data_IF_471157540947
#
_entry.id   IF_471157540947
#
_cell.length_a   1.000
_cell.length_b   1.000
_cell.length_c   1.000
_cell.angle_alpha   90.00
_cell.angle_beta   90.00
_cell.angle_gamma   90.00
#
_symmetry.space_group_name_H-M   'P 1'
#
loop_
_entity.id
_entity.type
_entity.pdbx_description
1 polymer ?
#
# COMPACT_ATOMS: atom_id res chain seq x y z
N UNK A 1 74.29 -8.75 -6.05
CA UNK A 1 73.91 -8.61 -4.41
C UNK A 1 73.12 -7.30 -4.22
N UNK A 2 72.01 -7.24 -4.45
CA UNK A 2 71.40 -5.71 -4.00
C UNK A 2 70.74 -5.64 -2.71
N UNK A 3 71.34 -4.72 -2.00
CA UNK A 3 71.14 -4.69 -0.54
C UNK A 3 69.85 -3.31 -0.52
N UNK A 4 69.00 -3.42 0.28
CA UNK A 4 68.09 -2.39 0.84
C UNK A 4 68.48 -1.24 1.00
N UNK A 5 68.36 -0.21 1.01
CA UNK A 5 68.07 0.80 2.13
C UNK A 5 67.51 2.34 1.23
N UNK A 6 66.12 2.04 1.22
CA UNK A 6 65.63 3.57 0.88
C UNK A 6 65.10 4.34 2.09
N UNK A 7 65.86 4.93 2.25
CA UNK A 7 65.80 5.94 3.85
C UNK A 7 65.02 7.25 3.46
N UNK A 8 63.95 7.25 3.95
CA UNK A 8 63.21 8.68 4.50
C UNK A 8 63.57 9.84 3.98
N UNK A 9 62.92 10.65 3.37
CA UNK A 9 62.92 12.41 3.60
C UNK A 9 61.80 12.61 3.73
N UNK A 10 61.66 13.70 4.77
CA UNK A 10 60.64 13.98 5.05
C UNK A 10 59.99 15.53 4.72
N UNK A 11 58.76 15.84 5.23
CA UNK A 11 58.10 17.45 5.53
C UNK A 11 57.73 17.54 3.91
N UNK A 12 56.38 18.42 3.95
CA UNK A 12 55.48 19.83 3.86
C UNK A 12 54.52 19.58 3.69
N UNK A 13 53.03 19.21 3.72
CA UNK A 13 52.12 20.37 3.91
C UNK A 13 51.04 19.99 5.40
N UNK A 14 51.95 20.72 6.25
CA UNK A 14 50.50 21.22 6.85
C UNK A 14 49.48 21.97 6.16
N UNK A 15 48.39 21.29 6.08
CA UNK A 15 47.10 21.21 5.29
C UNK A 15 45.87 21.42 6.35
N UNK A 16 45.82 22.33 7.29
CA UNK A 16 44.64 22.90 8.05
C UNK A 16 43.78 21.78 8.26
N UNK A 17 43.81 21.14 8.84
CA UNK A 17 42.59 20.42 10.21
C UNK A 17 41.54 21.65 10.09
N UNK A 18 40.64 21.83 9.44
CA UNK A 18 39.24 22.18 9.33
C UNK A 18 38.26 21.42 8.98
N UNK A 19 38.19 20.24 9.83
CA UNK A 19 36.73 19.38 9.49
C UNK A 19 36.26 20.31 11.08
N UNK A 20 35.06 21.35 9.81
CA UNK A 20 34.20 21.88 10.52
C UNK A 20 32.98 20.90 10.73
N UNK A 21 33.15 20.43 11.76
CA UNK A 21 31.96 19.53 12.71
C UNK A 21 31.17 20.42 12.79
N UNK A 22 30.25 21.05 11.50
CA UNK A 22 29.09 21.45 11.64
C UNK A 22 28.36 20.34 12.52
N UNK A 23 28.01 20.66 13.75
CA UNK A 23 26.98 20.50 15.04
C UNK A 23 25.68 20.60 13.87
N UNK A 24 25.65 19.68 13.79
CA UNK A 24 24.29 20.05 12.85
C UNK A 24 23.51 19.63 14.29
N UNK A 25 23.08 20.77 15.07
CA UNK A 25 21.96 20.39 16.05
C UNK A 25 20.68 20.17 15.16
N UNK A 26 20.61 18.78 15.46
CA UNK A 26 19.64 17.85 14.86
C UNK A 26 19.19 18.37 15.65
N UNK A 27 17.66 19.27 15.34
CA UNK A 27 16.37 19.36 16.17
C UNK A 27 15.73 17.73 16.78
N UNK A 28 14.93 18.36 17.81
CA UNK A 28 14.21 17.62 18.01
C UNK A 28 13.03 16.58 16.96
N UNK A 29 13.05 15.47 16.63
CA UNK A 29 12.24 15.06 15.39
C UNK A 29 11.48 13.90 15.55
N UNK A 30 10.17 13.98 15.27
CA UNK A 30 9.13 12.27 15.26
C UNK A 30 8.88 12.47 14.11
N UNK A 31 9.09 11.15 14.02
CA UNK A 31 8.97 10.39 12.17
C UNK A 31 8.06 9.36 12.58
N UNK A 32 7.30 8.71 11.63
CA UNK A 32 7.02 7.53 11.65
C UNK A 32 7.08 6.92 10.49
N UNK A 33 7.04 5.45 10.48
CA UNK A 33 7.34 4.50 9.60
C UNK A 33 6.26 3.44 9.38
N UNK A 34 5.30 3.15 8.32
CA UNK A 34 4.36 2.08 8.37
C UNK A 34 4.86 1.00 8.04
N UNK A 35 4.52 -0.14 8.48
CA UNK A 35 5.05 -1.58 9.10
C UNK A 35 3.74 -2.38 7.92
N UNK A 36 3.83 -2.44 6.82
CA UNK A 36 3.03 -3.60 5.78
C UNK A 36 3.37 -4.58 5.45
N UNK A 37 2.04 -5.44 5.75
CA UNK A 37 2.41 -7.24 5.63
C UNK A 37 1.86 -7.19 4.08
N UNK A 38 2.34 -7.01 2.94
CA UNK A 38 1.03 -7.54 1.30
C UNK A 38 1.18 -8.86 1.52
N UNK A 39 0.15 -8.99 0.92
CA UNK A 39 -0.35 -10.45 -0.13
C UNK A 39 -0.73 -10.67 -1.27
N UNK A 40 0.20 -11.74 -1.94
CA UNK A 40 0.33 -11.41 -3.18
C UNK A 40 -0.28 -12.88 -3.28
N UNK A 41 -1.65 -12.37 -4.54
CA UNK A 41 -2.45 -13.77 -4.79
C UNK A 41 -1.80 -13.67 -6.22
N UNK A 42 -1.89 -15.08 -6.94
CA UNK A 42 -1.55 -15.16 -8.43
C UNK A 42 -3.12 -15.74 -8.69
N UNK A 43 -3.52 -15.64 -9.72
CA UNK A 43 -4.62 -16.28 -10.63
C UNK A 43 -4.70 -16.44 -12.00
N UNK A 44 -5.16 -17.48 -12.74
CA UNK A 44 -5.03 -17.40 -14.48
C UNK A 44 -6.53 -16.37 -14.72
N UNK A 45 -6.44 -15.61 -15.22
CA UNK A 45 -7.60 -14.89 -15.89
C UNK A 45 -7.60 -15.18 -17.60
N UNK A 46 -8.75 -15.70 -18.11
CA UNK A 46 -8.65 -15.82 -19.70
C UNK A 46 -9.11 -14.96 -20.32
N UNK A 47 -8.39 -14.80 -21.49
CA UNK A 47 -8.67 -13.32 -22.38
C UNK A 47 -9.29 -14.23 -23.68
N UNK A 48 -10.07 -13.30 -23.85
CA UNK A 48 -10.74 -13.71 -25.40
C UNK A 48 -9.23 -13.28 -26.52
N UNK A 49 -9.10 -13.67 -27.52
CA UNK A 49 -8.01 -13.43 -28.61
C UNK A 49 -9.17 -13.03 -29.87
N UNK A 50 -9.25 -12.01 -30.65
CA UNK A 50 -10.21 -11.59 -31.29
C UNK A 50 -9.94 -11.25 -32.41
N UNK A 51 -10.27 -11.79 -33.59
CA UNK A 51 -9.52 -12.29 -35.22
C UNK A 51 -10.73 -12.10 -35.99
N UNK A 52 -10.62 -11.55 -37.40
CA UNK A 52 -11.09 -11.93 -38.46
C UNK A 52 -11.81 -12.80 -39.05
N UNK A 53 -12.72 -13.57 -39.29
CA UNK A 53 -13.23 -14.76 -39.50
C UNK A 53 -13.85 -14.77 -41.07
N UNK A 54 -13.35 -15.67 -41.84
CA UNK A 54 -14.02 -15.48 -43.09
C UNK A 54 -15.39 -16.43 -42.80
N UNK A 55 -16.51 -15.59 -43.11
CA UNK A 55 -17.94 -16.17 -43.19
C UNK A 55 -18.88 -16.43 -44.31
N UNK A 56 -18.94 -17.15 -45.00
CA UNK A 56 -20.21 -17.08 -46.49
C UNK A 56 -21.26 -16.95 -46.02
N UNK A 57 -22.21 -16.52 -46.82
CA UNK A 57 -23.79 -16.50 -46.97
C UNK A 57 -24.48 -16.15 -48.14
N UNK A 58 -25.28 -17.13 -48.04
CA UNK A 58 -26.10 -17.46 -49.33
C UNK A 58 -26.69 -15.83 -50.32
N UNK A 59 -26.64 -15.52 -50.74
CA UNK A 59 -27.04 -14.60 -51.90
C UNK A 59 -28.35 -15.36 -52.64
N UNK A 60 -29.42 -14.25 -52.48
CA UNK A 60 -30.45 -14.52 -53.00
C UNK A 60 -31.08 -14.27 -54.55
N UNK A 61 -31.33 -14.65 -55.80
CA UNK A 61 -32.22 -13.63 -56.52
C UNK A 61 -32.70 -14.62 -57.58
N UNK A 62 -32.84 -14.41 -58.69
CA UNK A 62 -34.35 -15.20 -59.21
C UNK A 62 -33.35 -15.94 -60.45
N UNK A 63 -34.03 -16.91 -60.49
CA UNK A 63 -33.59 -18.32 -60.86
C UNK A 63 -34.59 -18.54 -62.18
N UNK A 64 -34.60 -18.91 -63.50
CA UNK A 64 -35.23 -19.32 -64.36
C UNK A 64 -35.82 -20.93 -64.61
N UNK A 65 -37.11 -21.34 -64.26
CA UNK A 65 -37.39 -22.83 -64.36
C UNK A 65 -37.60 -23.18 -66.07
N UNK A 66 -37.16 -23.69 -66.65
CA UNK A 66 -37.20 -24.08 -68.10
C UNK A 66 -38.43 -24.74 -68.48
N UNK A 67 -38.97 -25.90 -67.23
CA UNK A 67 -40.15 -26.47 -67.39
C UNK A 67 -41.21 -25.79 -67.81
N UNK A 68 -41.51 -24.56 -67.35
CA UNK A 68 -42.49 -23.70 -66.72
C UNK A 68 -42.06 -22.48 -66.95
N UNK A 69 -41.52 -22.39 -68.19
CA UNK A 69 -41.18 -20.95 -68.83
C UNK A 69 -41.18 -19.78 -67.76
N UNK A 70 -41.04 -20.01 -66.57
CA UNK A 70 -41.18 -18.92 -64.97
C UNK A 70 -39.73 -18.72 -64.02
N UNK A 71 -40.01 -17.74 -63.61
CA UNK A 71 -38.89 -17.04 -62.30
C UNK A 71 -39.78 -17.14 -60.98
N UNK A 72 -38.80 -18.05 -60.31
CA UNK A 72 -38.98 -17.86 -59.02
C UNK A 72 -36.92 -17.27 -58.16
N UNK A 73 -37.87 -17.31 -56.99
CA UNK A 73 -36.70 -17.06 -55.81
C UNK A 73 -35.72 -18.21 -55.71
N UNK A 74 -34.14 -17.78 -55.78
CA UNK A 74 -33.60 -18.80 -55.78
C UNK A 74 -32.13 -18.84 -54.85
N UNK A 75 -31.75 -19.46 -54.34
CA UNK A 75 -29.94 -19.10 -53.93
C UNK A 75 -29.39 -19.01 -55.29
N UNK A 76 -28.58 -18.01 -55.92
CA UNK A 76 -27.89 -18.20 -57.30
C UNK A 76 -26.45 -17.70 -56.93
N UNK A 77 -25.90 -17.39 -55.50
CA UNK A 77 -24.19 -17.51 -55.48
C UNK A 77 -24.50 -17.64 -53.75
N UNK A 78 -23.13 -17.33 -53.37
CA UNK A 78 -22.36 -17.47 -51.78
C UNK A 78 -21.17 -16.20 -52.00
N UNK A 79 -21.74 -15.10 -51.02
CA UNK A 79 -20.77 -14.50 -50.65
C UNK A 79 -19.89 -14.82 -49.29
N UNK A 80 -18.79 -14.31 -49.31
CA UNK A 80 -17.67 -14.17 -48.50
C UNK A 80 -17.34 -12.69 -47.82
N UNK A 81 -17.54 -12.85 -46.58
CA UNK A 81 -17.47 -11.48 -45.80
C UNK A 81 -16.57 -11.68 -44.81
N UNK A 82 -16.17 -10.76 -43.82
CA UNK A 82 -15.25 -10.66 -42.59
C UNK A 82 -16.12 -10.30 -41.50
N UNK A 83 -16.04 -11.13 -40.37
CA UNK A 83 -16.63 -11.02 -39.39
C UNK A 83 -15.72 -10.98 -37.96
N UNK A 84 -15.20 -9.92 -37.49
CA UNK A 84 -14.45 -9.79 -36.06
C UNK A 84 -15.07 -10.59 -34.94
N UNK A 85 -14.33 -11.55 -34.45
CA UNK A 85 -15.09 -12.47 -33.53
C UNK A 85 -13.85 -13.30 -32.45
N UNK A 86 -14.29 -14.11 -31.67
CA UNK A 86 -13.43 -14.59 -30.70
C UNK A 86 -13.06 -15.72 -31.60
N UNK A 87 -11.38 -15.99 -31.46
CA UNK A 87 -10.92 -16.82 -32.44
C UNK A 87 -10.27 -17.77 -31.70
N UNK A 88 -9.85 -17.45 -30.60
CA UNK A 88 -9.05 -18.53 -29.36
C UNK A 88 -9.15 -17.58 -27.52
N UNK A 89 -9.03 -18.53 -27.22
CA UNK A 89 -8.87 -17.60 -25.68
C UNK A 89 -7.28 -18.52 -25.22
N UNK A 90 -6.66 -17.47 -24.13
CA UNK A 90 -5.28 -17.59 -23.45
C UNK A 90 -5.41 -17.19 -22.00
N UNK A 91 -5.46 -18.27 -21.34
CA UNK A 91 -4.99 -18.00 -19.92
C UNK A 91 -3.75 -16.76 -19.45
N UNK A 92 -4.23 -16.03 -18.80
CA UNK A 92 -3.04 -14.97 -18.65
C UNK A 92 -2.87 -15.16 -17.11
N UNK A 93 -1.54 -15.25 -16.33
CA UNK A 93 -1.56 -15.23 -15.40
C UNK A 93 -1.78 -13.46 -15.13
N UNK A 94 -2.23 -13.57 -13.94
CA UNK A 94 -2.35 -12.07 -13.25
C UNK A 94 -1.81 -12.45 -11.75
N UNK A 95 -1.45 -11.15 -11.44
CA UNK A 95 -1.48 -10.92 -9.91
C UNK A 95 -2.69 -10.28 -8.99
N UNK A 96 -2.77 -9.79 -7.78
CA UNK A 96 -3.74 -9.00 -6.61
C UNK A 96 -2.58 -8.96 -5.73
N UNK A 97 -2.00 -8.11 -5.45
CA UNK A 97 -1.16 -7.27 -4.14
C UNK A 97 -2.16 -6.92 -3.62
N UNK A 98 -2.76 -7.38 -2.25
CA UNK A 98 -2.93 -6.45 -1.33
C UNK A 98 -2.04 -6.50 -0.18
N UNK A 99 -2.03 -5.08 0.42
CA UNK A 99 -1.17 -5.03 1.34
C UNK A 99 -2.21 -4.16 2.64
N UNK A 100 -1.73 -4.13 4.17
CA UNK A 100 -1.89 -3.70 5.28
C UNK A 100 -1.13 -3.60 6.13
N UNK A 101 -1.41 -2.36 6.92
CA UNK A 101 -0.39 -2.07 7.54
C UNK A 101 -1.01 -2.62 9.09
N UNK A 102 0.21 -3.57 9.73
CA UNK A 102 0.11 -3.73 10.85
C UNK A 102 0.87 -3.06 12.21
N UNK A 103 1.85 -2.52 11.74
CA UNK A 103 2.14 -1.38 12.96
C UNK A 103 2.71 -0.20 12.26
N UNK A 104 3.24 0.83 13.23
CA UNK A 104 3.91 2.02 13.19
C UNK A 104 4.88 2.21 14.16
N UNK A 105 6.07 2.36 13.11
CA UNK A 105 7.66 2.29 14.00
C UNK A 105 7.45 3.76 14.19
N UNK A 106 7.58 4.23 15.02
CA UNK A 106 7.72 5.66 15.46
C UNK A 106 8.81 5.84 15.81
N UNK A 107 9.66 7.09 15.33
CA UNK A 107 11.29 7.45 15.92
C UNK A 107 11.50 8.81 16.01
N UNK A 108 11.82 8.94 17.63
CA UNK A 108 12.03 10.13 18.16
C UNK A 108 13.13 10.35 18.44
N UNK A 109 13.87 11.57 17.48
CA UNK A 109 15.49 11.89 17.94
C UNK A 109 15.19 13.07 18.68
N UNK A 110 16.31 13.23 19.70
CA UNK A 110 16.26 14.18 20.36
C UNK A 110 17.80 14.43 20.80
N UNK A 111 18.44 15.79 20.03
CA UNK A 111 20.11 16.15 20.37
C UNK A 111 20.61 14.93 19.33
N UNK A 112 21.30 13.70 20.33
CA UNK A 112 22.16 12.90 19.89
C UNK A 112 21.62 11.41 20.36
N UNK A 113 20.19 11.48 21.15
CA UNK A 113 19.88 10.75 21.34
C UNK A 113 18.48 9.60 20.44
N UNK A 114 18.20 8.46 19.93
CA UNK A 114 17.18 7.78 19.37
C UNK A 114 16.31 7.16 19.95
N UNK A 115 15.44 7.62 20.22
CA UNK A 115 14.39 6.35 20.91
C UNK A 115 13.51 5.66 19.58
N UNK A 116 13.39 4.58 19.29
CA UNK A 116 12.78 3.75 18.60
C UNK A 116 11.39 2.97 19.48
N UNK A 117 10.07 3.56 18.79
CA UNK A 117 8.56 2.63 19.44
C UNK A 117 7.93 2.15 18.38
N UNK A 118 7.16 1.12 18.85
CA UNK A 118 6.51 0.08 17.97
C UNK A 118 4.65 -0.28 18.68
N UNK A 119 3.96 0.35 17.83
CA UNK A 119 2.28 0.29 18.02
C UNK A 119 2.20 -0.73 17.09
N UNK A 120 1.92 -2.03 17.73
CA UNK A 120 1.49 -2.97 17.01
C UNK A 120 -0.10 -3.32 17.04
N UNK A 121 -0.79 -3.08 15.95
CA UNK A 121 -2.31 -3.34 16.01
C UNK A 121 -2.71 -4.53 15.23
N UNK A 122 -2.31 -5.44 14.69
CA UNK A 122 -2.58 -6.65 14.33
C UNK A 122 -3.46 -7.31 14.49
N UNK A 123 -3.74 -7.34 16.03
CA UNK A 123 -4.74 -8.08 16.73
C UNK A 123 -5.81 -7.24 17.50
N UNK A 124 -6.28 -5.60 16.87
CA UNK A 124 -6.57 -5.15 17.94
C UNK A 124 -7.74 -4.16 16.57
N UNK A 125 -6.90 -3.92 15.39
CA UNK A 125 -8.07 -3.23 14.58
C UNK A 125 -7.11 -2.47 13.53
N UNK A 126 -7.58 -1.62 13.32
CA UNK A 126 -7.36 -0.71 12.22
C UNK A 126 -6.53 0.57 12.73
N UNK A 127 -5.24 1.09 12.55
CA UNK A 127 -4.78 3.04 12.73
C UNK A 127 -4.43 3.38 11.85
N UNK A 128 -4.62 4.88 11.81
CA UNK A 128 -4.34 6.19 11.20
C UNK A 128 -3.39 6.84 11.66
N UNK A 129 -2.34 7.09 10.74
CA UNK A 129 -1.05 8.49 11.55
C UNK A 129 -1.86 10.01 10.94
N UNK A 130 -1.45 11.09 11.64
CA UNK A 130 -2.13 12.08 11.61
C UNK A 130 -1.40 12.87 12.72
N UNK A 131 -0.55 14.34 12.43
CA UNK A 131 0.09 15.22 12.62
C UNK A 131 -0.38 16.14 13.61
N UNK A 132 0.13 16.32 14.96
CA UNK A 132 -0.88 17.26 16.24
C UNK A 132 0.07 18.26 16.84
N UNK A 133 0.36 19.14 16.92
CA UNK A 133 1.18 20.33 17.11
C UNK A 133 2.40 19.24 17.26
N UNK A 134 2.95 19.30 16.36
CA UNK A 134 4.64 18.63 15.74
C UNK A 134 4.40 17.11 16.54
N UNK A 135 3.35 16.99 16.63
CA UNK A 135 3.71 15.25 17.36
C UNK A 135 2.80 14.46 16.23
N UNK A 136 3.35 13.29 16.42
CA UNK A 136 3.16 12.28 15.98
C UNK A 136 1.51 11.78 16.09
N UNK A 137 0.14 11.26 16.20
CA UNK A 137 -1.03 10.73 16.59
C UNK A 137 -0.83 9.69 15.67
N UNK A 138 -1.11 8.36 16.44
CA UNK A 138 -1.48 7.23 15.99
C UNK A 138 -3.10 6.83 16.77
N UNK A 139 -3.75 6.85 15.79
CA UNK A 139 -5.16 6.69 16.45
C UNK A 139 -5.51 5.33 15.84
N UNK A 140 -5.94 4.56 16.71
CA UNK A 140 -6.43 3.32 16.59
C UNK A 140 -7.91 3.18 16.72
N UNK A 141 -8.52 2.15 15.68
CA UNK A 141 -10.03 1.74 15.96
C UNK A 141 -10.00 0.65 16.42
N UNK A 142 -10.66 -0.15 17.17
CA UNK A 142 -10.76 -1.83 17.56
C UNK A 142 -12.12 -2.33 16.80
N UNK A 143 -11.85 -3.18 15.93
CA UNK A 143 -13.08 -3.93 15.64
C UNK A 143 -14.90 -3.97 16.95
N UNK A 144 -13.84 -4.60 18.20
CA UNK A 144 -15.00 -4.83 18.64
C UNK A 144 -15.30 -3.57 19.29
N UNK A 145 -15.25 -2.32 19.25
CA UNK A 145 -15.56 -1.24 19.26
C UNK A 145 -16.19 -0.36 18.54
N UNK A 146 -16.37 -1.10 16.99
CA UNK A 146 -16.78 -0.28 15.97
C UNK A 146 -16.09 0.49 15.10
N UNK A 147 -15.00 1.49 15.92
CA UNK A 147 -14.05 2.06 15.12
C UNK A 147 -13.05 1.50 13.87
N UNK A 148 -13.54 0.05 13.64
CA UNK A 148 -12.66 -0.25 12.25
C UNK A 148 -14.11 -1.15 11.81
N UNK A 149 -14.07 -1.76 10.85
CA UNK A 149 -14.80 -2.34 10.13
C UNK A 149 -13.72 -3.20 8.69
N UNK A 150 -13.66 -4.25 8.54
CA UNK A 150 -13.18 -4.80 7.43
C UNK A 150 -11.84 -4.57 6.60
N UNK A 151 -10.90 -3.81 8.09
CA UNK A 151 -9.31 -3.52 7.83
C UNK A 151 -9.38 -1.85 7.46
N UNK A 152 -10.96 -1.23 7.69
CA UNK A 152 -10.73 0.10 7.46
C UNK A 152 -11.52 1.01 8.90
N UNK A 153 -10.59 2.03 8.93
CA UNK A 153 -10.61 2.86 10.16
C UNK A 153 -12.07 3.66 9.47
N UNK A 154 -12.89 3.65 10.48
CA UNK A 154 -14.02 4.40 10.60
C UNK A 154 -14.63 5.60 11.81
N UNK A 155 -13.41 6.05 11.68
CA UNK A 155 -13.50 7.24 13.23
C UNK A 155 -14.06 6.88 14.21
N UNK A 156 -13.95 7.69 15.04
CA UNK A 156 -14.19 7.28 16.38
C UNK A 156 -15.43 8.34 17.06
N UNK A 157 -16.45 8.63 16.69
CA UNK A 157 -17.79 9.52 16.74
C UNK A 157 -18.26 7.60 16.90
N UNK A 158 -19.84 8.96 17.65
CA UNK A 158 -21.18 8.27 17.63
C UNK A 158 -20.72 6.71 18.76
N UNK A 159 -20.21 6.86 19.89
CA UNK A 159 -19.84 6.38 21.18
C UNK A 159 -18.79 5.05 20.73
N UNK A 160 -18.13 5.05 19.47
CA UNK A 160 -16.90 4.35 18.82
C UNK A 160 -15.87 4.47 20.12
N UNK A 161 -15.35 3.16 20.52
CA UNK A 161 -13.82 2.95 20.99
C UNK A 161 -12.64 3.47 20.49
N UNK A 162 -11.80 4.27 20.69
CA UNK A 162 -10.54 4.63 20.26
C UNK A 162 -9.55 5.09 21.29
N UNK A 163 -8.53 4.36 20.62
CA UNK A 163 -6.99 4.94 21.77
C UNK A 163 -5.98 5.14 21.16
N UNK A 164 -5.62 6.48 21.12
CA UNK A 164 -4.50 7.57 20.42
C UNK A 164 -3.25 7.62 21.18
N UNK A 165 -2.27 7.22 20.74
CA UNK A 165 -0.71 7.62 20.91
C UNK A 165 -0.17 8.81 20.54
N UNK A 166 -0.09 9.73 20.83
CA UNK A 166 0.66 11.06 20.90
C UNK A 166 2.04 11.05 20.97
N UNK A 167 2.75 10.75 20.17
CA UNK A 167 4.51 11.08 20.36
C UNK A 167 4.90 12.14 19.70
N UNK A 168 5.59 13.18 21.08
CA UNK A 168 6.16 14.30 20.73
C UNK A 168 7.72 14.07 20.97
N UNK A 169 8.47 15.03 20.57
CA UNK A 169 9.65 15.16 20.86
C UNK A 169 10.12 14.85 22.18
N UNK A 170 9.40 15.18 23.52
CA UNK A 170 9.66 15.55 24.78
C UNK A 170 8.69 14.49 25.70
N UNK A 171 7.61 13.94 24.86
CA UNK A 171 6.36 13.28 25.95
C UNK A 171 5.97 12.21 25.03
N UNK A 172 5.34 11.15 25.75
CA UNK A 172 4.41 10.26 24.87
C UNK A 172 3.32 10.12 25.82
N UNK A 173 2.21 10.14 25.47
CA UNK A 173 0.58 10.47 25.48
C UNK A 173 0.08 8.91 25.21
N UNK A 174 -0.70 8.23 25.73
CA UNK A 174 -1.75 7.54 25.90
C UNK A 174 -3.31 8.29 26.16
N UNK A 175 -4.13 7.85 25.14
CA UNK A 175 -5.65 8.90 25.13
C UNK A 175 -6.85 7.78 24.89
N UNK A 176 -7.72 7.77 25.15
CA UNK A 176 -8.99 6.83 25.27
C UNK A 176 -9.94 8.06 25.43
N UNK A 177 -10.98 7.25 24.25
CA UNK A 177 -12.31 7.42 23.53
C UNK A 177 -13.31 6.51 23.55
N UNK A 178 -14.64 6.68 24.24
CA UNK A 178 -15.74 5.79 24.07
C UNK A 178 -16.38 6.47 23.85
N UNK A 179 -17.48 6.71 24.81
CA UNK A 179 -18.28 7.13 24.89
C UNK A 179 -18.82 8.80 25.12
N UNK A 180 -17.71 9.02 25.14
CA UNK A 180 -17.17 10.41 25.27
C UNK A 180 -16.86 11.34 23.70
N UNK A 181 -16.82 12.68 23.91
CA UNK A 181 -16.62 13.59 22.43
C UNK A 181 -15.25 13.72 22.34
N UNK A 182 -14.56 13.37 23.39
CA UNK A 182 -13.15 13.33 23.32
C UNK A 182 -11.83 13.15 24.00
N UNK A 183 -10.81 12.90 23.19
CA UNK A 183 -10.07 11.97 24.06
C UNK A 183 -8.72 12.33 25.36
N UNK A 184 -9.03 11.25 26.11
CA UNK A 184 -8.40 11.62 27.78
C UNK A 184 -7.95 10.44 28.09
N UNK A 185 -6.56 10.79 29.40
CA UNK A 185 -5.70 9.83 29.43
C UNK A 185 -6.52 9.32 30.45
N UNK A 186 -7.81 9.26 31.02
CA UNK A 186 -8.56 7.88 31.64
C UNK A 186 -10.19 8.63 31.20
N UNK A 187 -10.24 7.18 30.15
CA UNK A 187 -11.77 7.46 30.29
C UNK A 187 -12.76 6.33 31.06
N UNK A 188 -12.83 6.43 31.36
CA UNK A 188 -13.79 4.97 32.63
C UNK A 188 -15.14 4.09 31.77
N UNK A 189 -15.49 4.84 30.93
CA UNK A 189 -15.87 4.26 29.40
C UNK A 189 -15.92 3.06 28.80
N UNK A 190 -14.12 3.18 28.41
CA UNK A 190 -13.45 2.25 27.58
C UNK A 190 -13.22 0.75 28.33
N UNK A 191 -13.84 0.50 28.07
CA UNK A 191 -13.76 -1.38 28.79
C UNK A 191 -13.04 -2.57 28.11
N UNK A 192 -12.38 -1.98 26.69
CA UNK A 192 -11.87 -2.44 25.74
C UNK A 192 -10.09 -2.87 26.61
N UNK A 193 -9.37 -4.14 25.57
CA UNK A 193 -8.22 -4.73 25.93
C UNK A 193 -7.52 -3.25 25.26
N UNK A 194 -6.95 -2.80 26.33
CA UNK A 194 -5.92 -1.36 25.60
C UNK A 194 -4.17 -1.73 24.38
N UNK A 195 -4.08 -1.29 23.52
CA UNK A 195 -3.00 -1.23 23.08
C UNK A 195 -2.12 -1.00 23.64
N UNK A 196 -0.40 -1.51 23.74
CA UNK A 196 0.73 -0.45 24.34
C UNK A 196 1.27 -0.37 22.76
N UNK A 197 2.30 0.15 23.16
CA UNK A 197 3.52 0.41 22.52
C UNK A 197 5.24 -0.37 23.35
N UNK A 198 5.53 -0.90 22.63
CA UNK A 198 7.23 -1.61 23.15
C UNK A 198 7.97 -1.10 22.56
N UNK A 199 9.40 -0.43 23.11
CA UNK A 199 10.68 -0.16 22.68
C UNK A 199 10.84 -1.30 21.60
N UNK A 200 11.64 -0.49 20.33
CA UNK A 200 12.10 -1.41 19.19
C UNK A 200 13.62 -0.59 19.14
N UNK A 201 14.82 -1.57 19.43
CA UNK A 201 16.13 -1.12 19.39
C UNK A 201 16.34 0.04 19.92
N UNK A 202 18.25 0.35 20.14
CA UNK A 202 18.75 0.78 20.66
C UNK A 202 20.00 1.38 19.25
#
# INVERSE_FOLDING_TARGET
>A
MRINKVLILAILLAGIFAITVASQIQGDTVSAEEKQDCTVTFYNQTQNIYGYVTRTRDTYGTCYNSANESYYSCVNGTESYQNYEVVDTQAVLKNNTKCQTSSYVITITKGLSTEKKEVDFSSWGTCVKSTENDCIAITCGTLKGGSARNGIFNGCDNGKSCQKFLFCPDSTQVLYKAARGDFVQEDPTFQLDKLSYKEVGQ
#
